data_IF_715725814238
#
_entry.id   IF_715725814238
#
_cell.length_a   1.000
_cell.length_b   1.000
_cell.length_c   1.000
_cell.angle_alpha   90.00
_cell.angle_beta   90.00
_cell.angle_gamma   90.00
#
_symmetry.space_group_name_H-M   'P 1'
#
loop_
_entity.id
_entity.type
_entity.pdbx_description
1 polymer ?
#
# COMPACT_ATOMS: atom_id res chain seq x y z
N UNK A 1 -11.60 3.85 7.91
CA UNK A 1 -11.20 2.51 7.01
C UNK A 1 -11.74 1.40 7.94
N UNK A 2 -11.73 0.36 9.42
CA UNK A 2 -12.46 -0.28 9.47
C UNK A 2 -13.83 -0.61 8.90
N UNK A 3 -14.91 0.49 9.33
CA UNK A 3 -16.02 -0.15 8.84
C UNK A 3 -16.48 -0.13 7.36
N UNK A 4 -15.21 0.28 6.41
CA UNK A 4 -15.36 -0.05 4.86
C UNK A 4 -15.13 -1.30 4.93
N UNK A 5 -13.70 -1.46 5.26
CA UNK A 5 -12.91 -3.14 5.23
C UNK A 5 -14.41 -3.92 5.68
N UNK A 6 -14.91 -3.67 6.31
CA UNK A 6 -16.38 -5.32 7.27
C UNK A 6 -16.59 -5.01 6.22
N UNK A 7 -17.36 -4.19 4.88
CA UNK A 7 -17.95 -4.53 4.01
C UNK A 7 -17.67 -5.19 2.24
N UNK A 8 -16.34 -5.24 2.85
CA UNK A 8 -14.95 -5.69 1.74
C UNK A 8 -14.64 -7.38 2.34
N UNK A 9 -14.87 -7.60 3.22
CA UNK A 9 -14.32 -9.01 3.96
C UNK A 9 -14.69 -9.96 3.27
N UNK A 10 -16.32 -10.08 3.09
CA UNK A 10 -16.71 -11.06 2.25
C UNK A 10 -15.88 -11.41 0.66
N UNK A 11 -14.62 -11.00 0.41
CA UNK A 11 -14.16 -11.18 -0.54
C UNK A 11 -12.47 -11.39 -0.31
N UNK A 12 -12.42 -11.04 1.08
CA UNK A 12 -11.00 -11.34 1.45
C UNK A 12 -10.81 -11.29 3.14
N UNK A 13 -10.45 -12.74 3.41
CA UNK A 13 -10.50 -13.41 5.21
C UNK A 13 -8.89 -13.77 5.72
N UNK A 14 -7.69 -13.91 4.84
CA UNK A 14 -7.16 -14.55 5.54
C UNK A 14 -6.08 -13.62 5.49
N UNK A 15 -6.14 -12.58 5.46
CA UNK A 15 -5.54 -11.60 6.54
C UNK A 15 -6.15 -9.98 6.32
N UNK A 16 -5.75 -9.16 7.39
CA UNK A 16 -5.98 -8.04 6.67
C UNK A 16 -5.22 -6.72 7.27
N UNK A 17 -5.45 -5.38 6.82
CA UNK A 17 -4.43 -4.25 7.22
C UNK A 17 -4.92 -3.22 7.01
N UNK A 18 -4.53 -2.06 7.64
CA UNK A 18 -4.12 -0.91 7.72
C UNK A 18 -3.14 0.11 7.81
N UNK A 19 -2.49 1.05 7.30
CA UNK A 19 -1.63 2.13 7.33
C UNK A 19 -2.38 3.85 7.40
N UNK A 20 -2.47 4.20 8.63
CA UNK A 20 -2.80 5.65 8.81
C UNK A 20 -1.29 6.76 9.05
N UNK A 21 -1.62 7.93 8.62
CA UNK A 21 -0.64 9.08 9.05
C UNK A 21 -0.81 9.61 10.32
N UNK A 22 0.07 9.67 11.24
CA UNK A 22 -0.47 9.68 12.14
C UNK A 22 0.78 10.48 13.13
N UNK A 23 1.22 12.00 13.44
CA UNK A 23 2.21 12.38 14.50
C UNK A 23 3.45 12.42 13.80
N UNK A 24 3.53 12.63 12.15
CA UNK A 24 4.28 12.93 11.08
C UNK A 24 4.99 11.60 10.44
N UNK A 25 4.71 10.24 11.02
CA UNK A 25 4.89 8.89 10.50
C UNK A 25 3.63 8.07 10.23
N UNK A 26 3.70 7.23 9.41
CA UNK A 26 2.70 5.67 9.04
C UNK A 26 2.64 4.94 10.29
N UNK A 27 1.84 4.45 10.86
CA UNK A 27 1.54 3.59 11.63
C UNK A 27 0.73 2.71 11.08
N UNK A 28 1.52 1.88 10.54
CA UNK A 28 1.00 0.02 9.97
C UNK A 28 0.66 -0.66 10.93
N UNK A 29 -0.99 -1.48 11.06
CA UNK A 29 -1.45 -2.62 12.05
C UNK A 29 -1.98 -3.56 10.67
N UNK A 30 -1.57 -4.30 10.74
CA UNK A 30 -1.84 -5.97 9.97
C UNK A 30 -1.94 -7.02 11.24
N UNK A 31 -2.80 -7.97 10.81
CA UNK A 31 -3.44 -8.96 11.60
C UNK A 31 -3.89 -10.44 10.32
N UNK A 32 -3.28 -11.70 10.78
CA UNK A 32 -3.41 -12.76 10.06
C UNK A 32 -5.14 -12.67 10.32
N UNK A 33 -6.14 -13.82 9.41
CA UNK A 33 -7.14 -13.67 9.52
C UNK A 33 -8.19 -13.01 9.37
N UNK A 34 -9.41 -13.06 10.07
CA UNK A 34 -10.61 -12.08 9.51
C UNK A 34 -10.07 -11.18 10.39
N UNK A 35 -11.12 -10.15 9.74
CA UNK A 35 -10.65 -8.51 10.31
C UNK A 35 -11.09 -8.03 11.50
N UNK A 36 -11.66 -8.72 12.27
CA UNK A 36 -11.66 -8.82 13.61
C UNK A 36 -10.54 -9.16 14.67
N UNK A 37 -9.29 -9.47 14.36
CA UNK A 37 -8.24 -9.60 14.91
C UNK A 37 -7.58 -8.44 14.23
N UNK A 38 -7.92 -7.54 13.08
CA UNK A 38 -7.32 -5.86 13.60
C UNK A 38 -8.15 -5.33 13.93
N UNK A 39 -9.21 -5.70 14.49
CA UNK A 39 -9.88 -4.25 15.52
C UNK A 39 -9.38 -4.38 16.59
N UNK A 40 -9.35 -5.97 16.52
CA UNK A 40 -8.61 -5.43 18.15
C UNK A 40 -7.04 -5.37 18.27
N UNK A 41 -6.51 -5.54 17.43
CA UNK A 41 -5.21 -4.72 17.95
C UNK A 41 -4.98 -3.35 17.50
N UNK A 42 -6.27 -2.99 16.65
CA UNK A 42 -6.16 -1.16 16.45
C UNK A 42 -6.74 -0.91 18.23
N UNK A 43 -7.55 -1.48 18.27
CA UNK A 43 -8.55 -0.55 19.38
C UNK A 43 -7.28 -1.02 20.59
N UNK A 44 -6.19 -1.38 20.92
CA UNK A 44 -4.90 -1.59 21.83
C UNK A 44 -4.24 -0.18 21.25
N UNK A 45 -3.73 -0.01 19.95
CA UNK A 45 -3.01 1.28 19.66
C UNK A 45 -3.57 2.55 19.16
N UNK A 46 -5.24 2.41 18.89
CA UNK A 46 -6.20 3.85 18.31
C UNK A 46 -5.47 4.47 17.44
N UNK A 47 -5.12 4.70 16.46
CA UNK A 47 -4.78 5.29 15.59
C UNK A 47 -5.40 6.08 14.94
N UNK A 48 -4.71 7.45 15.21
CA UNK A 48 -5.80 8.81 15.12
C UNK A 48 -4.99 9.36 13.66
N UNK A 49 -5.85 9.39 12.66
CA UNK A 49 -5.04 10.37 11.54
C UNK A 49 -6.01 10.73 10.76
N UNK A 50 -5.86 11.34 9.75
CA UNK A 50 -6.92 11.97 8.39
C UNK A 50 -6.80 10.80 7.09
N UNK A 51 -5.48 10.57 6.95
CA UNK A 51 -5.32 10.54 5.76
C UNK A 51 -4.60 9.03 5.89
N UNK A 52 -5.27 7.54 5.43
CA UNK A 52 -5.46 6.24 5.42
C UNK A 52 -5.30 5.45 4.35
N UNK A 53 -5.19 4.23 4.26
CA UNK A 53 -5.08 3.44 3.49
C UNK A 53 -5.16 1.41 4.23
N UNK A 54 -6.37 0.82 3.07
CA UNK A 54 -6.68 -0.38 4.19
C UNK A 54 -7.01 -1.54 3.12
N UNK A 55 -6.61 -2.73 3.48
CA UNK A 55 -7.48 -4.04 2.86
C UNK A 55 -7.24 -5.41 3.69
N UNK A 56 -8.70 -5.86 3.20
CA UNK A 56 -8.62 -6.71 3.04
C UNK A 56 -8.15 -7.99 2.05
N UNK A 57 -7.12 -8.99 2.57
CA UNK A 57 -6.39 -10.03 1.57
C UNK A 57 -7.25 -11.42 1.28
N UNK A 58 -7.28 -11.55 -0.19
CA UNK A 58 -7.34 -13.56 -0.53
C UNK A 58 -6.17 -13.46 -1.26
N UNK A 59 -5.54 -14.30 -0.56
CA UNK A 59 -4.07 -14.79 -0.95
C UNK A 59 -4.24 -15.39 -1.94
N UNK A 60 -3.10 -14.75 -2.91
CA UNK A 60 -2.52 -15.33 -4.17
C UNK A 60 -0.87 -15.21 -4.41
N UNK A 61 -0.01 -14.75 -3.59
CA UNK A 61 1.40 -15.11 -3.24
C UNK A 61 1.44 -15.05 -1.61
N UNK A 62 2.11 -16.13 -1.25
CA UNK A 62 2.30 -16.52 0.01
C UNK A 62 1.52 -16.47 0.81
N UNK A 63 1.99 -16.94 1.76
CA UNK A 63 1.12 -17.99 3.03
C UNK A 63 0.26 -16.58 3.67
N UNK A 64 -0.90 -17.23 4.08
CA UNK A 64 -1.50 -15.91 5.12
C UNK A 64 -0.50 -16.13 6.38
N UNK A 65 -0.43 -14.64 6.35
CA UNK A 65 0.71 -14.07 7.76
C UNK A 65 0.81 -12.73 7.88
N UNK A 66 0.94 -11.92 9.07
CA UNK A 66 1.03 -10.87 9.46
C UNK A 66 2.11 -10.33 8.09
N UNK A 67 3.46 -11.01 7.86
CA UNK A 67 4.12 -10.06 6.75
C UNK A 67 3.62 -10.20 5.91
N UNK A 68 2.78 -11.03 5.37
CA UNK A 68 2.21 -11.06 4.13
C UNK A 68 0.61 -10.28 3.64
N UNK A 69 0.13 -9.45 4.60
CA UNK A 69 -0.83 -8.86 4.55
C UNK A 69 -0.77 -7.56 4.24
N UNK A 70 -1.13 -6.73 3.60
CA UNK A 70 -1.34 -5.43 3.21
C UNK A 70 -1.81 -4.51 4.27
N UNK A 71 -1.44 -3.30 4.50
CA UNK A 71 -0.49 -2.46 3.72
C UNK A 71 1.27 -3.17 3.77
N UNK A 72 2.06 -3.22 2.42
CA UNK A 72 3.32 -2.77 2.40
C UNK A 72 4.28 -1.77 2.23
N UNK A 73 5.21 -1.77 2.86
CA UNK A 73 5.70 -0.32 3.13
C UNK A 73 7.13 -0.40 2.08
N UNK A 74 7.95 0.84 2.21
CA UNK A 74 9.22 0.63 1.00
C UNK A 74 10.07 0.51 2.18
N UNK A 75 11.48 -0.25 1.61
CA UNK A 75 12.24 -0.58 2.94
C UNK A 75 12.49 0.88 4.27
N UNK A 76 12.60 1.81 3.66
CA UNK A 76 12.58 3.38 4.53
C UNK A 76 11.60 3.54 5.28
N UNK A 77 10.43 2.81 5.04
CA UNK A 77 9.30 3.02 5.42
C UNK A 77 8.43 4.37 5.40
N UNK A 78 8.96 5.34 4.15
CA UNK A 78 8.14 6.63 3.82
C UNK A 78 6.82 5.94 2.87
N UNK A 79 7.29 5.15 1.59
CA UNK A 79 6.18 4.61 0.57
C UNK A 79 5.26 3.63 1.38
N UNK A 80 4.01 3.52 1.49
CA UNK A 80 2.89 2.55 1.95
C UNK A 80 1.95 2.09 0.81
N UNK A 81 2.01 1.04 -0.14
CA UNK A 81 0.60 0.65 -0.75
C UNK A 81 0.15 -0.30 -0.42
N UNK A 82 -1.43 -0.38 -0.72
CA UNK A 82 -2.21 -1.51 -0.84
C UNK A 82 -2.30 -1.81 -2.39
N UNK A 83 -2.33 -2.81 -2.40
CA UNK A 83 -3.07 -3.77 -4.23
C UNK A 83 -3.97 -4.70 -4.32
N UNK A 84 -4.76 -4.34 -4.94
CA UNK A 84 -5.83 -5.56 -5.70
C UNK A 84 -5.39 -5.60 -7.20
N UNK A 85 -4.84 -6.99 -7.61
CA UNK A 85 -4.40 -7.41 -8.89
C UNK A 85 -3.07 -8.56 -8.98
N UNK A 86 -2.46 -8.29 -9.55
CA UNK A 86 -1.54 -9.27 -10.35
C UNK A 86 -0.22 -8.26 -10.53
N UNK A 87 0.98 -8.33 -10.06
CA UNK A 87 2.28 -7.64 -11.09
C UNK A 87 3.47 -8.87 -11.05
N UNK A 88 2.73 -9.85 -12.85
CA UNK A 88 3.39 -10.23 -13.47
C UNK A 88 4.94 -10.43 -13.33
N UNK A 89 5.01 -9.34 -13.34
CA UNK A 89 6.87 -9.11 -13.07
C UNK A 89 7.84 -9.15 -11.80
N UNK A 90 6.79 -9.18 -11.58
CA UNK A 90 7.19 -8.72 -9.67
C UNK A 90 8.55 -9.19 -9.08
N UNK A 91 9.37 -10.84 -9.73
CA UNK A 91 10.27 -11.36 -9.27
C UNK A 91 11.54 -10.83 -10.01
N UNK A 92 11.27 -10.07 -11.23
CA UNK A 92 12.31 -9.26 -12.10
C UNK A 92 12.62 -7.73 -10.95
N UNK A 93 11.74 -7.18 -10.90
CA UNK A 93 11.72 -5.73 -10.11
C UNK A 93 12.64 -5.93 -8.54
N UNK A 94 11.73 -7.14 -8.30
CA UNK A 94 12.69 -7.61 -6.70
C UNK A 94 13.98 -8.11 -7.12
N UNK A 95 14.38 -8.44 -7.92
CA UNK A 95 15.76 -8.82 -8.04
C UNK A 95 16.64 -7.67 -8.47
N UNK A 96 16.23 -6.45 -9.67
CA UNK A 96 16.68 -5.58 -9.68
C UNK A 96 16.72 -4.29 -8.44
N UNK A 97 15.71 -4.49 -7.58
CA UNK A 97 15.53 -3.55 -6.20
C UNK A 97 16.58 -4.18 -5.23
N UNK A 98 16.68 -5.63 -5.15
CA UNK A 98 17.60 -6.31 -4.33
C UNK A 98 19.09 -6.02 -4.94
N UNK A 99 19.67 -6.06 -6.04
CA UNK A 99 20.82 -6.18 -6.33
C UNK A 99 21.14 -4.09 -6.28
N UNK A 100 19.94 -3.24 -5.61
CA UNK A 100 20.35 -1.75 -5.95
C UNK A 100 20.04 -1.57 -3.99
N UNK A 101 20.35 -2.30 -2.80
CA UNK A 101 20.09 -2.18 -2.42
C UNK A 101 19.04 -2.68 -1.08
N UNK A 102 17.75 -2.67 -1.92
CA UNK A 102 16.60 -2.97 -1.09
C UNK A 102 16.20 -4.19 -0.94
N UNK A 103 15.83 -4.55 0.61
CA UNK A 103 15.34 -5.60 1.22
C UNK A 103 13.86 -5.82 1.39
N UNK A 104 13.94 -7.08 1.39
CA UNK A 104 12.37 -7.53 1.16
C UNK A 104 11.84 -8.47 2.31
N UNK A 105 10.69 -8.27 2.76
CA UNK A 105 10.22 -9.39 4.12
C UNK A 105 9.37 -9.63 4.13
N UNK A 106 8.32 -9.59 2.69
CA UNK A 106 7.09 -10.14 2.24
C UNK A 106 7.60 -11.32 1.41
N UNK A 107 6.54 -12.11 1.01
CA UNK A 107 6.82 -13.07 -0.11
C UNK A 107 5.80 -12.93 -1.32
N UNK A 108 4.96 -11.38 -1.25
CA UNK A 108 4.05 -10.95 -1.91
C UNK A 108 4.44 -10.34 -3.02
N UNK A 109 4.07 -10.07 -4.48
CA UNK A 109 4.25 -9.15 -5.32
C UNK A 109 3.86 -7.70 -5.23
N UNK A 110 3.48 -7.43 -4.25
CA UNK A 110 3.09 -5.89 -3.92
C UNK A 110 4.07 -5.03 -2.96
N UNK A 111 5.07 -5.92 -2.85
CA UNK A 111 6.16 -5.30 -1.75
C UNK A 111 7.10 -4.33 -2.56
N UNK A 112 6.96 -4.95 -4.12
CA UNK A 112 7.98 -4.39 -5.29
C UNK A 112 7.80 -2.79 -5.32
N UNK A 113 6.29 -2.85 -5.32
CA UNK A 113 5.47 -0.94 -5.38
C UNK A 113 6.05 -0.52 -4.67
N UNK A 114 5.89 -0.41 -3.46
CA UNK A 114 6.97 0.86 -2.84
C UNK A 114 7.96 1.49 -2.72
N UNK A 115 8.93 -0.09 -2.84
CA UNK A 115 10.26 -0.38 -3.12
C UNK A 115 10.45 0.58 -4.73
N UNK A 116 9.87 0.65 -5.47
CA UNK A 116 10.04 0.93 -6.76
C UNK A 116 10.09 2.62 -6.96
N UNK A 117 8.69 2.84 -6.32
CA UNK A 117 8.68 3.88 -6.03
C UNK A 117 9.62 4.92 -5.20
N UNK A 118 10.04 4.20 -4.19
CA UNK A 118 11.10 5.08 -3.54
C UNK A 118 12.52 5.29 -4.16
N UNK A 119 12.63 4.17 -4.98
CA UNK A 119 14.09 3.73 -5.69
C UNK A 119 13.95 4.96 -6.85
N UNK A 120 13.34 5.32 -7.34
CA UNK A 120 12.56 6.63 -8.79
C UNK A 120 12.26 7.73 -7.57
N UNK A 121 11.75 7.73 -6.55
CA UNK A 121 11.59 9.09 -5.65
C UNK A 121 13.46 9.24 -5.41
N UNK A 122 13.76 8.51 -4.58
CA UNK A 122 15.65 8.94 -4.39
C UNK A 122 16.69 9.01 -5.78
N UNK A 123 16.45 8.33 -6.31
CA UNK A 123 17.52 8.39 -7.81
C UNK A 123 17.41 9.82 -8.62
N UNK A 124 15.91 10.42 -8.40
CA UNK A 124 15.91 11.71 -8.79
C UNK A 124 16.61 13.08 -7.65
N UNK A 125 17.38 13.78 -8.18
CA UNK A 125 18.40 14.63 -7.57
C UNK A 125 18.01 15.75 -7.61
N UNK A 126 16.74 16.07 -7.69
CA UNK A 126 15.13 17.45 -8.00
C UNK A 126 14.88 17.68 -6.73
N UNK A 127 14.65 19.00 -6.58
CA UNK A 127 14.36 19.09 -5.01
C UNK A 127 13.12 18.31 -4.50
N UNK A 128 12.77 17.95 -3.31
CA UNK A 128 11.50 17.30 -2.92
C UNK A 128 10.29 17.64 -2.56
N UNK A 129 9.80 17.42 -3.70
CA UNK A 129 7.89 18.55 -4.58
C UNK A 129 7.07 17.05 -4.68
N UNK A 130 5.71 17.15 -4.08
CA UNK A 130 4.63 16.04 -4.63
C UNK A 130 4.76 15.83 -5.84
N UNK A 131 5.22 16.70 -7.16
CA UNK A 131 5.46 16.62 -8.59
C UNK A 131 6.91 15.58 -8.50
N UNK A 132 7.91 15.56 -7.58
CA UNK A 132 8.71 14.62 -7.77
C UNK A 132 8.32 13.29 -7.34
N UNK A 133 7.35 13.13 -6.61
CA UNK A 133 6.75 12.18 -5.97
C UNK A 133 5.77 11.24 -7.10
N UNK A 134 4.85 12.31 -7.57
CA UNK A 134 4.02 12.15 -9.22
C UNK A 134 4.85 11.25 -9.69
N UNK A 135 6.19 12.09 -10.47
CA UNK A 135 7.12 11.25 -11.16
C UNK A 135 7.44 9.94 -10.96
N UNK A 136 7.81 9.62 -9.82
CA UNK A 136 8.20 8.47 -9.15
C UNK A 136 7.24 7.77 -9.11
N UNK A 137 6.11 7.68 -8.43
CA UNK A 137 5.09 6.79 -8.80
C UNK A 137 4.54 6.20 -10.29
N UNK A 138 4.85 7.48 -11.31
CA UNK A 138 4.86 7.09 -12.72
C UNK A 138 5.85 6.52 -13.96
N UNK A 139 6.94 6.88 -13.18
CA UNK A 139 7.97 5.98 -13.37
C UNK A 139 7.87 3.83 -13.21
N UNK A 140 7.37 4.04 -11.74
CA UNK A 140 7.31 2.66 -11.25
C UNK A 140 6.27 2.24 -12.13
N UNK A 141 5.23 2.55 -12.37
CA UNK A 141 3.73 2.26 -12.99
C UNK A 141 4.44 2.25 -14.18
N UNK A 142 5.40 2.98 -15.22
CA UNK A 142 5.98 2.42 -16.50
C UNK A 142 6.57 1.01 -16.34
N UNK A 143 6.68 0.35 -15.61
CA UNK A 143 7.36 -0.63 -14.84
C UNK A 143 6.83 -1.86 -14.82
N UNK A 144 5.85 -1.49 -14.27
CA UNK A 144 4.89 -2.23 -13.98
C UNK A 144 4.19 -3.29 -15.29
N UNK A 145 3.91 -4.76 -14.71
CA UNK A 145 3.38 -5.77 -15.93
C UNK A 145 2.37 -6.56 -15.18
N UNK A 146 1.30 -5.92 -15.79
CA UNK A 146 -0.41 -7.18 -14.79
C UNK A 146 -1.17 -6.29 -15.12
N UNK A 147 -2.31 -6.20 -14.03
CA UNK A 147 -3.35 -6.07 -13.63
C UNK A 147 -3.78 -5.16 -12.24
N UNK A 148 -3.63 -4.06 -11.75
CA UNK A 148 -4.11 -3.62 -11.15
C UNK A 148 -4.52 -2.38 -10.43
N UNK A 149 -5.25 -2.15 -9.06
CA UNK A 149 -5.64 -1.41 -8.34
C UNK A 149 -4.40 -0.75 -7.19
N UNK A 150 -3.98 0.10 -7.31
CA UNK A 150 -2.88 0.60 -6.10
C UNK A 150 -3.77 1.80 -5.29
N UNK A 151 -3.28 1.61 -4.03
CA UNK A 151 -3.48 3.10 -3.50
C UNK A 151 -2.24 3.27 -2.68
N UNK A 152 -1.80 4.69 -2.15
CA UNK A 152 -0.37 4.63 -2.36
C UNK A 152 -0.34 5.97 -1.26
N UNK A 153 0.14 5.97 0.06
CA UNK A 153 0.34 7.11 0.95
C UNK A 153 1.78 7.67 0.83
N UNK A 154 2.37 8.65 1.67
CA UNK A 154 3.73 8.54 1.73
C UNK A 154 3.71 9.73 3.24
N UNK A 155 4.81 9.29 3.95
CA UNK A 155 4.84 10.00 5.56
C UNK A 155 5.74 11.62 4.92
N UNK A 156 5.88 12.05 3.51
CA UNK A 156 6.40 13.02 2.87
C UNK A 156 4.92 14.15 2.35
N UNK A 157 4.08 13.49 2.38
CA UNK A 157 3.26 14.23 1.29
C UNK A 157 1.90 13.37 2.33
N UNK A 158 1.69 13.85 3.50
CA UNK A 158 0.66 13.22 4.63
C UNK A 158 -0.87 13.64 3.89
N UNK A 159 -1.23 14.84 3.49
CA UNK A 159 -2.43 14.62 3.07
C UNK A 159 -2.72 14.37 1.67
N UNK A 160 -1.49 13.44 0.95
CA UNK A 160 -2.41 12.74 -0.57
C UNK A 160 -1.81 11.67 -0.53
N UNK A 161 -3.27 11.20 -1.17
CA UNK A 161 -3.52 9.54 -1.42
C UNK A 161 -3.30 9.54 -2.96
N UNK A 162 -2.37 9.09 -3.42
CA UNK A 162 -2.24 8.64 -4.71
C UNK A 162 -2.83 7.11 -5.05
N UNK A 163 -3.49 7.09 -6.78
CA UNK A 163 -4.45 5.84 -6.93
C UNK A 163 -4.26 5.48 -8.10
N UNK A 164 -3.87 4.45 -8.56
CA UNK A 164 -3.56 4.44 -9.75
C UNK A 164 -4.29 3.20 -10.29
N UNK A 165 -4.69 3.27 -11.59
CA UNK A 165 -5.01 1.53 -11.76
C UNK A 165 -4.67 1.35 -13.10
N UNK A 166 -4.78 0.01 -13.73
CA UNK A 166 -4.91 -0.69 -15.21
C UNK A 166 -5.61 -2.09 -14.78
N UNK A 167 -6.64 -1.94 -15.56
CA UNK A 167 -7.23 -2.87 -16.17
C UNK A 167 -8.34 -3.16 -15.03
N UNK A 168 -7.82 -3.22 -13.75
CA UNK A 168 -8.48 -3.22 -12.44
C UNK A 168 -9.16 -1.76 -12.44
N UNK A 169 -10.81 -2.70 -11.40
CA UNK A 169 -11.96 -1.56 -11.08
C UNK A 169 -11.37 -0.82 -9.90
N UNK A 170 -11.26 0.66 -9.85
CA UNK A 170 -11.29 1.66 -8.90
C UNK A 170 -12.37 2.62 -8.97
N UNK A 171 -13.00 3.01 -7.78
CA UNK A 171 -13.97 4.06 -7.86
C UNK A 171 -13.53 5.23 -6.65
N UNK A 172 -13.88 6.34 -6.72
CA UNK A 172 -13.85 7.17 -6.71
C UNK A 172 -15.26 8.52 -5.66
N UNK A 173 -15.27 7.84 -4.62
CA UNK A 173 -16.23 8.44 -3.88
C UNK A 173 -15.98 10.09 -3.42
N UNK A 174 -16.84 11.03 -3.61
CA UNK A 174 -16.52 12.43 -2.84
C UNK A 174 -17.64 12.32 -2.08
N UNK A 175 -17.13 12.82 -0.11
CA UNK A 175 -18.06 13.10 1.16
C UNK A 175 -18.24 14.17 1.29
N UNK A 176 -18.80 14.73 1.93
CA UNK A 176 -18.70 16.05 3.00
C UNK A 176 -17.54 16.38 3.64
N UNK A 177 -16.65 16.82 2.94
CA UNK A 177 -15.28 16.85 4.05
C UNK A 177 -14.32 15.83 4.13
N UNK A 178 -14.80 14.71 2.86
CA UNK A 178 -13.89 13.47 2.98
C UNK A 178 -13.79 12.77 2.12
N UNK A 179 -13.05 12.01 1.15
CA UNK A 179 -13.06 11.38 -0.09
C UNK A 179 -13.00 9.98 0.22
N UNK A 180 -12.93 8.81 -0.95
CA UNK A 180 -13.33 7.66 -0.36
C UNK A 180 -13.20 6.98 -1.30
N UNK A 181 -12.06 6.02 -1.32
CA UNK A 181 -11.14 5.09 -2.92
C UNK A 181 -11.62 3.30 -2.19
N UNK A 182 -12.12 3.36 -3.21
CA UNK A 182 -12.10 1.44 -3.47
C UNK A 182 -11.65 0.84 -4.80
N UNK A 183 -11.44 -0.67 -4.60
CA UNK A 183 -11.36 -1.29 -6.07
C UNK A 183 -12.07 -2.95 -5.74
#
# INVERSE_FOLDING_TARGET
LLDSLSKLEYRGYDSAGIAVFENGEITVEKAKGELKNLREKVAEHKPMGHCGIGHTRWATHGEPSELNAHPHCSDDGNVVAVHNGIIENYADLRKFLTDNGYHFVSQTDTEVVPNLIDYYFTSDKSQNTIEKFLRAVKNAVSDLKGSYALEIISSLYPEDLVVVRKDSPLVIGKGNGENFVAS
#
